data_IF_450707368279
#
_entry.id   IF_450707368279
#
_cell.length_a   1.000
_cell.length_b   1.000
_cell.length_c   1.000
_cell.angle_alpha   90.00
_cell.angle_beta   90.00
_cell.angle_gamma   90.00
#
_symmetry.space_group_name_H-M   'P 1'
#
loop_
_entity.id
_entity.type
_entity.pdbx_description
1 polymer ?
#
# COMPACT_ATOMS: atom_id res chain seq x y z
N UNK A 1 6.75 11.17 -19.11
CA UNK A 1 6.84 11.22 -17.76
C UNK A 1 6.84 10.05 -17.17
N UNK A 2 8.43 8.99 -17.44
CA UNK A 2 8.94 9.51 -16.16
C UNK A 2 8.97 7.69 -15.30
N UNK A 3 9.43 6.84 -15.09
CA UNK A 3 9.46 5.74 -14.41
C UNK A 3 8.39 4.89 -13.82
N UNK A 4 7.04 5.26 -13.60
CA UNK A 4 6.01 4.50 -13.35
C UNK A 4 5.60 3.54 -14.19
N UNK A 5 6.46 2.92 -14.70
CA UNK A 5 5.89 1.02 -15.64
C UNK A 5 7.07 -0.03 -15.12
N UNK A 6 8.12 0.45 -14.58
CA UNK A 6 9.14 -0.50 -14.22
C UNK A 6 8.31 -1.70 -12.84
N UNK A 7 7.56 -1.34 -12.51
CA UNK A 7 6.67 -2.11 -11.28
C UNK A 7 5.88 -3.44 -11.80
N UNK A 8 6.19 -4.18 -12.66
CA UNK A 8 4.95 -5.21 -13.06
C UNK A 8 5.95 -6.00 -12.69
N UNK A 9 7.24 -6.40 -12.47
CA UNK A 9 7.82 -7.39 -12.05
C UNK A 9 8.60 -7.17 -10.55
N UNK A 10 8.14 -6.44 -9.43
CA UNK A 10 8.73 -7.16 -8.55
C UNK A 10 7.53 -7.63 -7.71
N UNK A 11 8.37 -9.11 -7.34
CA UNK A 11 7.51 -9.72 -6.81
C UNK A 11 6.68 -9.50 -5.62
N UNK A 12 5.84 -8.77 -4.94
CA UNK A 12 4.92 -8.27 -3.83
C UNK A 12 5.75 -8.91 -2.72
N UNK A 13 5.87 -10.13 -2.48
CA UNK A 13 6.11 -11.11 -1.81
C UNK A 13 7.27 -10.22 -1.14
N UNK A 14 8.48 -10.53 -1.96
CA UNK A 14 10.02 -10.43 -2.22
C UNK A 14 10.07 -9.13 -1.76
N UNK A 15 9.33 -8.02 -2.42
CA UNK A 15 9.38 -6.58 -1.70
C UNK A 15 8.93 -6.34 -0.32
N UNK A 16 7.83 -7.09 0.06
CA UNK A 16 7.63 -7.10 1.40
C UNK A 16 8.69 -7.72 2.18
N UNK A 17 8.99 -9.23 1.97
CA UNK A 17 10.38 -9.16 3.20
C UNK A 17 11.43 -8.59 3.16
N UNK A 18 11.61 -7.92 1.90
CA UNK A 18 12.91 -7.12 2.15
C UNK A 18 12.76 -5.87 2.89
N UNK A 19 11.81 -5.06 2.57
CA UNK A 19 11.21 -4.28 3.58
C UNK A 19 10.86 -4.91 5.13
N UNK A 20 9.81 -6.04 5.29
CA UNK A 20 10.17 -6.36 6.66
C UNK A 20 11.49 -6.76 7.88
N UNK A 21 12.69 -7.12 7.08
CA UNK A 21 14.36 -7.32 7.28
C UNK A 21 14.84 -5.91 7.55
N UNK A 22 14.10 -4.92 6.30
CA UNK A 22 14.85 -3.49 6.95
C UNK A 22 14.35 -2.67 7.91
N UNK A 23 12.90 -2.76 7.89
CA UNK A 23 12.59 -1.99 9.16
C UNK A 23 12.77 -2.39 10.59
N UNK A 24 13.43 -1.50 11.37
CA UNK A 24 13.29 -1.67 13.09
C UNK A 24 11.73 -1.65 13.16
N UNK A 25 11.55 -2.70 14.55
CA UNK A 25 10.11 -2.91 15.22
C UNK A 25 9.69 -1.64 15.33
N UNK A 26 8.59 -1.29 14.74
CA UNK A 26 7.75 0.55 14.86
C UNK A 26 8.24 0.89 13.53
N UNK A 27 8.87 0.76 12.72
CA UNK A 27 8.82 1.09 11.26
C UNK A 27 8.29 0.88 10.38
N UNK A 28 8.07 2.48 9.89
CA UNK A 28 7.17 2.55 8.80
C UNK A 28 7.13 2.24 7.56
N UNK A 29 6.86 1.43 6.77
CA UNK A 29 6.43 1.04 5.20
C UNK A 29 5.59 2.13 4.45
N UNK A 30 5.84 2.74 3.38
CA UNK A 30 4.76 3.68 2.62
C UNK A 30 4.69 2.97 1.56
N UNK A 31 3.71 2.46 0.51
CA UNK A 31 3.60 1.88 -0.93
C UNK A 31 2.43 2.95 -1.32
N UNK A 32 2.82 2.58 -3.27
CA UNK A 32 1.58 3.22 -3.81
C UNK A 32 1.62 1.83 -4.52
N UNK A 33 -0.09 1.19 -4.77
CA UNK A 33 0.23 -0.05 -5.18
C UNK A 33 -1.19 0.11 -6.23
N UNK A 34 -1.68 -0.46 -7.13
CA UNK A 34 -2.79 -1.20 -7.96
C UNK A 34 -4.04 -1.34 -7.15
N UNK A 35 -4.51 -0.51 -7.08
CA UNK A 35 -6.38 -0.60 -5.85
C UNK A 35 -6.58 -2.19 -5.88
N UNK A 36 -6.96 -2.50 -7.14
CA UNK A 36 -7.81 -3.84 -7.50
C UNK A 36 -6.83 -4.60 -6.91
N UNK A 37 -5.77 -4.97 -6.60
CA UNK A 37 -4.97 -5.32 -6.34
C UNK A 37 -4.68 -5.05 -4.36
N UNK A 38 -5.48 -4.50 -3.75
CA UNK A 38 -5.35 -4.18 -2.40
C UNK A 38 -5.82 -5.31 -1.40
N UNK A 39 -6.09 -6.03 -1.63
CA UNK A 39 -6.60 -7.17 -0.80
C UNK A 39 -5.56 -8.17 -0.97
N UNK A 40 -4.73 -8.51 -1.87
CA UNK A 40 -3.31 -9.19 -2.08
C UNK A 40 -2.35 -8.23 -1.08
N UNK A 41 -2.21 -7.37 -1.44
CA UNK A 41 -1.30 -6.51 -0.49
C UNK A 41 -1.14 -6.07 0.90
N UNK A 42 -2.93 -5.89 1.05
CA UNK A 42 -3.18 -6.18 2.68
C UNK A 42 -2.90 -7.69 3.30
N UNK A 43 -3.46 -8.49 2.81
CA UNK A 43 -3.12 -10.25 3.56
C UNK A 43 -1.32 -10.25 3.23
N UNK A 44 -0.60 -10.11 2.64
CA UNK A 44 0.71 -10.10 2.41
C UNK A 44 1.58 -9.33 3.49
N UNK A 45 1.11 -7.43 3.70
CA UNK A 45 1.40 -6.83 4.84
C UNK A 45 1.46 -7.90 6.48
N UNK A 46 -0.06 -7.95 6.23
CA UNK A 46 -0.33 -8.84 7.76
C UNK A 46 0.74 -9.64 7.98
N UNK A 47 0.21 -10.69 6.77
CA UNK A 47 0.95 -12.13 6.96
C UNK A 47 2.52 -11.67 7.67
N UNK A 48 3.47 -10.89 7.14
CA UNK A 48 5.01 -10.29 7.41
C UNK A 48 4.87 -9.44 8.91
N UNK A 49 3.46 -9.19 9.61
CA UNK A 49 3.92 -8.18 10.74
C UNK A 49 3.78 -6.94 10.25
N UNK A 50 3.77 -6.27 8.85
CA UNK A 50 3.94 -4.95 8.84
C UNK A 50 2.08 -4.75 8.90
N UNK A 51 1.51 -4.05 9.75
CA UNK A 51 -0.01 -3.68 9.99
C UNK A 51 -0.25 -2.83 9.18
N UNK A 52 -1.04 -2.36 8.32
CA UNK A 52 -1.55 -1.55 7.68
C UNK A 52 -2.08 -0.24 8.42
N UNK A 53 -1.84 0.81 8.58
CA UNK A 53 -2.21 1.91 9.60
C UNK A 53 -3.04 2.66 8.57
N UNK A 54 -2.76 3.17 7.54
CA UNK A 54 -3.68 3.98 6.33
C UNK A 54 -3.45 3.38 4.89
N UNK A 55 -4.77 3.62 4.84
CA UNK A 55 -4.82 3.46 3.68
C UNK A 55 -5.79 4.98 2.48
N UNK A 56 -5.52 5.28 1.61
CA UNK A 56 -6.18 6.09 0.59
C UNK A 56 -5.95 5.52 -0.64
N UNK A 57 -7.11 5.37 -0.99
CA UNK A 57 -7.65 5.26 -2.39
C UNK A 57 -7.50 6.52 -3.37
N UNK A 58 -7.06 6.56 -4.27
CA UNK A 58 -6.78 7.27 -5.72
C UNK A 58 -7.76 7.20 -6.80
N UNK A 59 -8.53 7.98 -7.06
CA UNK A 59 -9.43 7.62 -7.91
C UNK A 59 -9.25 8.92 -9.65
N UNK A 60 -9.37 8.50 -10.56
CA UNK A 60 -9.39 9.47 -11.91
C UNK A 60 -10.41 10.38 -11.63
N UNK A 61 -11.46 9.89 -10.87
CA UNK A 61 -12.32 11.31 -10.74
C UNK A 61 -13.43 10.55 -9.95
N UNK A 62 -14.65 10.94 -9.38
CA UNK A 62 -15.59 11.13 -8.95
C UNK A 62 -16.86 10.10 -8.92
N UNK A 63 -16.49 9.78 -10.72
CA UNK A 63 -17.37 8.51 -10.84
C UNK A 63 -17.04 7.15 -11.44
N UNK A 64 -15.58 7.28 -11.61
CA UNK A 64 -14.21 6.34 -11.82
C UNK A 64 -14.22 5.07 -10.49
N UNK A 65 -13.67 3.93 -10.58
CA UNK A 65 -12.82 2.98 -9.33
C UNK A 65 -12.07 3.77 -9.55
N UNK A 66 -10.95 3.22 -8.11
CA UNK A 66 -9.33 3.55 -7.35
C UNK A 66 -8.80 2.89 -8.37
N UNK A 67 -7.58 3.51 -8.98
CA UNK A 67 -6.68 3.00 -10.04
C UNK A 67 -5.48 2.76 -9.24
N UNK A 68 -4.94 3.50 -8.06
CA UNK A 68 -4.29 2.73 -7.28
C UNK A 68 -4.77 3.35 -5.53
N UNK A 69 -3.91 2.42 -4.45
CA UNK A 69 -3.73 2.73 -3.02
C UNK A 69 -2.72 3.02 -2.75
N UNK A 70 -2.48 4.40 -1.44
CA UNK A 70 -1.53 4.66 -0.91
C UNK A 70 -1.61 3.80 0.45
N UNK A 71 -0.67 2.98 0.86
CA UNK A 71 -0.45 2.63 2.05
C UNK A 71 0.33 2.60 3.08
N UNK A 72 0.37 3.19 4.20
CA UNK A 72 1.25 3.12 4.91
C UNK A 72 1.05 1.70 6.14
N UNK A 73 1.90 0.62 6.34
CA UNK A 73 2.55 -0.14 7.64
C UNK A 73 3.18 0.15 8.24
N UNK A 74 3.25 -0.48 9.68
CA UNK A 74 4.49 -0.51 10.65
C UNK A 74 4.63 -2.03 10.74
N UNK A 75 5.87 -2.00 11.19
CA UNK A 75 6.64 -3.08 11.32
C UNK A 75 5.73 -3.94 13.15
N UNK A 76 5.15 -4.65 13.38
CA UNK A 76 5.27 -5.14 14.55
C UNK A 76 4.09 -4.44 15.50
N UNK A 77 3.40 -3.38 14.90
CA UNK A 77 2.05 -3.01 15.37
C UNK A 77 0.99 -3.89 15.59
N UNK A 78 0.11 -3.58 16.68
CA UNK A 78 -1.15 -4.52 16.53
C UNK A 78 -2.24 -3.42 15.57
N UNK A 79 -3.46 -4.42 15.87
CA UNK A 79 -4.31 -3.88 14.52
C UNK A 79 -5.05 -2.71 15.00
N UNK A 80 -4.71 -2.06 13.91
CA UNK A 80 -5.68 -0.61 13.52
C UNK A 80 -5.74 -0.28 12.55
N UNK A 81 -6.77 0.26 11.34
CA UNK A 81 -6.54 0.55 9.71
C UNK A 81 -7.54 1.58 10.20
N UNK A 82 -6.61 3.00 9.67
CA UNK A 82 -7.55 4.34 9.41
C UNK A 82 -7.52 4.40 7.67
N UNK A 83 -8.94 3.94 7.07
CA UNK A 83 -9.07 4.37 6.08
C UNK A 83 -9.78 6.57 5.91
N UNK A 84 -8.72 6.75 4.81
CA UNK A 84 -8.39 8.22 4.96
C UNK A 84 -10.01 8.59 3.54
N UNK A 85 -10.05 9.93 3.46
CA UNK A 85 -10.86 10.17 2.19
C UNK A 85 -10.23 9.92 0.77
N UNK A 86 -10.92 9.19 -0.02
CA UNK A 86 -10.59 8.89 -1.39
C UNK A 86 -9.78 10.60 -1.86
N UNK A 87 -9.00 10.23 -2.56
CA UNK A 87 -8.26 11.40 -3.43
C UNK A 87 -8.76 11.06 -5.10
N UNK A 88 -9.05 12.37 -5.54
CA UNK A 88 -9.62 12.56 -7.26
C UNK A 88 -8.45 13.26 -7.78
N UNK A 89 -7.62 12.61 -8.99
CA UNK A 89 -6.79 13.17 -9.73
C UNK A 89 -7.14 14.62 -10.55
N UNK A 90 -8.49 14.33 -11.06
CA UNK A 90 -9.23 15.74 -11.84
C UNK A 90 -11.01 15.46 -11.17
N UNK A 91 -10.41 16.77 -11.05
CA UNK A 91 -11.90 17.74 -10.34
C UNK A 91 -13.05 17.72 -11.38
#
# INVERSE_FOLDING_TARGET
EALARHEILINLSELLDISRYLLKPGGKLSLIYPAERSAELVFNMCKRRIEPKRLCFVHPDHARQARLVLIEGVKDAGSETRIEPPVFMNQ
#
